data_IF_028291733285
#
_entry.id   IF_028291733285
#
_cell.length_a   1.000
_cell.length_b   1.000
_cell.length_c   1.000
_cell.angle_alpha   90.00
_cell.angle_beta   90.00
_cell.angle_gamma   90.00
#
_symmetry.space_group_name_H-M   'P 1'
#
loop_
_entity.id
_entity.type
_entity.pdbx_description
1 polymer ?
#
# COMPACT_ATOMS: atom_id res chain seq x y z
N UNK A 1 -22.37 -27.96 3.28
CA UNK A 1 -23.18 -29.18 3.26
C UNK A 1 -22.36 -30.07 2.66
N UNK A 2 -21.42 -30.59 1.91
CA UNK A 2 -20.43 -31.76 1.88
C UNK A 2 -19.34 -31.71 3.21
N UNK A 3 -18.87 -30.75 3.39
CA UNK A 3 -18.28 -30.84 4.43
C UNK A 3 -19.01 -31.29 5.54
N UNK A 4 -20.06 -31.96 6.11
CA UNK A 4 -20.80 -31.75 7.23
C UNK A 4 -20.92 -33.53 7.15
N UNK A 5 -21.19 -33.88 6.09
CA UNK A 5 -21.13 -35.60 5.48
C UNK A 5 -20.18 -35.91 5.54
N UNK A 6 -18.99 -35.45 5.15
CA UNK A 6 -17.72 -36.05 5.59
C UNK A 6 -17.37 -36.19 7.19
N UNK A 7 -17.63 -35.44 8.10
CA UNK A 7 -17.49 -35.80 9.35
C UNK A 7 -18.44 -36.49 10.16
N UNK A 8 -19.32 -36.95 9.60
CA UNK A 8 -20.53 -37.94 10.11
C UNK A 8 -19.91 -39.46 10.04
N UNK A 9 -19.18 -39.87 9.14
CA UNK A 9 -18.42 -41.20 8.72
C UNK A 9 -17.28 -41.70 9.75
N UNK A 10 -17.28 -40.66 10.50
CA UNK A 10 -16.57 -41.07 11.82
C UNK A 10 -16.54 -41.53 13.15
N UNK A 11 -18.09 -41.91 13.45
CA UNK A 11 -18.15 -42.29 14.72
C UNK A 11 -18.15 -43.84 14.57
N UNK A 12 -17.80 -45.01 13.62
CA UNK A 12 -17.77 -46.36 14.12
C UNK A 12 -16.32 -46.56 13.63
N UNK A 13 -15.76 -46.34 14.55
CA UNK A 13 -14.05 -47.46 14.54
C UNK A 13 -13.88 -47.27 16.30
N UNK A 14 -14.49 -48.15 17.01
CA UNK A 14 -13.76 -48.32 18.59
C UNK A 14 -12.32 -49.52 18.13
N UNK A 15 -10.98 -49.23 18.67
CA UNK A 15 -10.13 -50.01 19.56
C UNK A 15 -9.91 -51.71 19.05
N UNK A 16 -8.92 -52.09 18.75
CA UNK A 16 -8.30 -53.06 19.24
C UNK A 16 -6.53 -52.56 18.80
N UNK A 17 -6.05 -52.98 19.84
CA UNK A 17 -4.37 -53.26 20.55
C UNK A 17 -3.50 -53.82 19.43
N UNK A 18 -2.12 -53.30 19.43
CA UNK A 18 -1.15 -53.64 19.95
C UNK A 18 -0.44 -54.95 19.79
N UNK A 19 0.34 -55.24 18.81
CA UNK A 19 1.71 -56.31 19.48
C UNK A 19 2.64 -56.62 18.29
N UNK A 20 3.85 -56.63 19.22
CA UNK A 20 5.47 -56.62 18.38
C UNK A 20 5.61 -57.96 18.42
N UNK A 21 6.38 -58.32 16.79
CA UNK A 21 7.88 -59.22 16.76
C UNK A 21 8.12 -59.06 15.93
N UNK A 22 9.67 -59.21 15.89
CA UNK A 22 10.47 -58.91 15.36
C UNK A 22 10.97 -60.53 14.54
N UNK A 23 11.35 -60.59 13.33
CA UNK A 23 13.21 -61.07 13.35
C UNK A 23 12.98 -61.56 11.58
N UNK A 24 14.03 -60.86 11.40
CA UNK A 24 15.34 -61.60 9.97
C UNK A 24 14.48 -62.53 8.81
N UNK A 25 14.93 -61.93 7.42
CA UNK A 25 15.68 -62.49 6.61
C UNK A 25 15.67 -61.81 5.59
N UNK A 26 16.45 -60.88 4.98
CA UNK A 26 17.04 -60.66 3.12
C UNK A 26 16.97 -61.95 2.47
N UNK A 27 15.92 -62.32 1.60
CA UNK A 27 16.51 -61.89 0.36
C UNK A 27 15.77 -61.70 -0.58
N UNK A 28 14.46 -61.99 -0.76
CA UNK A 28 13.35 -62.30 -1.36
C UNK A 28 12.43 -60.29 -1.73
N UNK A 29 13.47 -59.17 -1.31
CA UNK A 29 12.82 -57.91 -1.08
C UNK A 29 12.38 -57.19 -2.11
N UNK A 30 12.72 -57.51 -3.55
CA UNK A 30 12.67 -57.19 -4.77
C UNK A 30 11.42 -56.83 -5.57
N UNK A 31 11.44 -58.31 -5.54
CA UNK A 31 10.27 -58.78 -6.21
C UNK A 31 8.50 -58.64 -5.92
N UNK A 32 8.81 -58.74 -4.50
CA UNK A 32 7.50 -58.86 -3.52
C UNK A 32 7.16 -57.41 -3.16
N UNK A 33 8.16 -56.58 -3.53
CA UNK A 33 7.61 -54.79 -2.99
C UNK A 33 7.31 -54.37 -4.12
N UNK A 34 7.69 -54.54 -5.10
CA UNK A 34 6.57 -54.24 -6.42
C UNK A 34 5.53 -54.51 -6.39
N UNK A 35 5.18 -55.92 -6.08
CA UNK A 35 3.75 -56.07 -6.13
C UNK A 35 2.89 -55.57 -5.08
N UNK A 36 3.06 -55.10 -3.98
CA UNK A 36 3.08 -55.07 -3.07
C UNK A 36 2.91 -53.45 -3.20
N UNK A 37 3.63 -52.77 -3.76
CA UNK A 37 2.91 -51.20 -4.46
C UNK A 37 2.06 -51.75 -5.41
N UNK A 38 2.13 -52.17 -6.47
CA UNK A 38 1.17 -52.32 -7.49
C UNK A 38 -0.47 -52.58 -6.65
N UNK A 39 -0.38 -53.12 -5.49
CA UNK A 39 -2.14 -53.43 -5.52
C UNK A 39 -2.53 -52.39 -4.93
N UNK A 40 -1.50 -51.85 -3.69
CA UNK A 40 -1.55 -50.14 -3.22
C UNK A 40 -1.96 -49.28 -3.92
N UNK A 41 -1.82 -49.03 -4.84
CA UNK A 41 -1.81 -48.16 -6.19
C UNK A 41 -3.09 -48.57 -7.15
N UNK A 42 -3.61 -49.59 -6.95
CA UNK A 42 -5.01 -49.95 -7.67
C UNK A 42 -5.99 -49.83 -6.78
N UNK A 43 -5.61 -49.76 -5.14
CA UNK A 43 -6.40 -49.58 -3.89
C UNK A 43 -6.52 -48.44 -3.85
N UNK A 44 -5.97 -47.41 -4.24
CA UNK A 44 -5.62 -46.18 -3.85
C UNK A 44 -6.93 -45.63 -5.18
N UNK A 45 -6.64 -45.77 -5.97
CA UNK A 45 -7.10 -45.54 -7.51
C UNK A 45 -8.70 -45.73 -7.24
N UNK A 46 -8.41 -46.80 -7.01
CA UNK A 46 -10.05 -47.22 -6.64
C UNK A 46 -10.92 -46.64 -5.39
N UNK A 47 -10.38 -46.11 -4.34
CA UNK A 47 -10.68 -45.32 -3.60
C UNK A 47 -10.89 -43.86 -3.76
N UNK A 48 -10.27 -43.21 -4.56
CA UNK A 48 -10.55 -41.95 -5.58
C UNK A 48 -11.65 -42.16 -6.20
N UNK A 49 -12.29 -43.38 -6.77
CA UNK A 49 -13.13 -43.49 -7.79
C UNK A 49 -14.55 -43.49 -6.93
N UNK A 50 -14.20 -44.15 -5.57
CA UNK A 50 -15.05 -44.21 -4.92
C UNK A 50 -15.55 -43.08 -4.21
N UNK A 51 -14.93 -41.89 -3.69
CA UNK A 51 -14.96 -40.84 -3.11
C UNK A 51 -15.74 -40.05 -4.14
N UNK A 52 -15.46 -39.80 -5.55
CA UNK A 52 -15.65 -39.12 -6.58
C UNK A 52 -17.28 -39.82 -6.86
N UNK A 53 -17.61 -40.60 -7.26
CA UNK A 53 -18.77 -41.35 -7.27
C UNK A 53 -19.46 -41.05 -5.82
N UNK A 54 -19.25 -41.70 -4.87
CA UNK A 54 -19.90 -40.75 -3.23
C UNK A 54 -20.74 -39.94 -3.34
N UNK A 55 -19.82 -38.58 -3.73
CA UNK A 55 -20.06 -37.59 -3.96
C UNK A 55 -21.43 -37.10 -5.01
N UNK A 56 -21.15 -38.02 -6.46
CA UNK A 56 -21.42 -37.17 -7.71
C UNK A 56 -22.52 -38.57 -8.05
N UNK A 57 -23.08 -39.29 -7.55
CA UNK A 57 -24.09 -40.34 -7.75
C UNK A 57 -24.23 -41.66 -6.61
N UNK A 58 -25.27 -41.01 -5.58
CA UNK A 58 -25.05 -41.82 -4.24
C UNK A 58 -26.23 -43.13 -4.81
N UNK A 59 -26.61 -43.21 -5.54
CA UNK A 59 -27.70 -44.14 -5.69
C UNK A 59 -27.48 -45.21 -6.73
N UNK A 60 -26.06 -44.92 -7.29
CA UNK A 60 -25.46 -45.43 -8.97
C UNK A 60 -24.20 -46.01 -8.80
N UNK A 61 -23.42 -46.22 -7.98
CA UNK A 61 -22.11 -46.28 -7.62
C UNK A 61 -21.92 -47.90 -8.19
N UNK A 62 -22.45 -48.95 -8.02
CA UNK A 62 -21.98 -49.88 -8.84
C UNK A 62 -22.57 -50.30 -9.91
N UNK A 63 -22.90 -49.66 -10.99
CA UNK A 63 -23.50 -49.62 -11.75
C UNK A 63 -22.46 -48.66 -12.91
N UNK A 64 -22.38 -47.01 -12.55
CA UNK A 64 -21.22 -46.40 -12.41
C UNK A 64 -19.67 -47.04 -12.98
N UNK A 65 -19.56 -48.01 -11.60
CA UNK A 65 -18.24 -48.69 -11.68
C UNK A 65 -17.87 -49.72 -12.66
N UNK A 66 -18.72 -50.46 -12.99
CA UNK A 66 -19.42 -51.92 -13.67
C UNK A 66 -19.18 -50.77 -14.91
N UNK A 67 -19.84 -49.76 -15.30
CA UNK A 67 -20.05 -49.45 -16.67
C UNK A 67 -18.60 -48.75 -17.00
N UNK A 68 -17.37 -47.79 -16.36
CA UNK A 68 -16.41 -47.29 -16.30
C UNK A 68 -15.05 -48.37 -16.44
N UNK A 69 -15.09 -49.57 -16.00
CA UNK A 69 -14.16 -50.58 -15.89
C UNK A 69 -14.63 -51.68 -17.01
N UNK A 70 -16.37 -51.27 -17.46
CA UNK A 70 -16.72 -52.18 -18.59
C UNK A 70 -15.87 -51.94 -19.86
N UNK A 71 -15.85 -50.50 -19.95
CA UNK A 71 -15.07 -49.73 -21.10
C UNK A 71 -13.90 -49.66 -21.56
N UNK A 72 -12.84 -50.03 -20.39
CA UNK A 72 -11.66 -50.85 -20.32
C UNK A 72 -11.51 -51.75 -20.67
N UNK A 73 -11.11 -52.43 -21.76
CA UNK A 73 -10.60 -53.52 -22.61
C UNK A 73 -9.05 -53.88 -21.57
N UNK A 74 -9.44 -54.74 -21.13
CA UNK A 74 -7.58 -55.19 -20.16
C UNK A 74 -6.63 -54.39 -19.78
N UNK A 75 -7.13 -53.30 -19.18
CA UNK A 75 -6.38 -52.30 -18.35
C UNK A 75 -6.29 -52.67 -16.94
N UNK A 76 -4.99 -53.20 -16.22
CA UNK A 76 -4.98 -53.46 -14.99
C UNK A 76 -5.03 -52.52 -13.86
N UNK A 77 -5.73 -52.60 -12.66
CA UNK A 77 -6.04 -51.50 -11.76
C UNK A 77 -4.61 -50.45 -11.61
N UNK A 78 -3.32 -51.17 -11.58
CA UNK A 78 -1.78 -50.20 -11.30
C UNK A 78 -2.00 -49.64 -12.47
N UNK A 79 -2.90 -49.74 -13.78
CA UNK A 79 -2.45 -48.72 -15.10
C UNK A 79 -3.24 -47.59 -15.25
N UNK A 80 -4.50 -47.64 -14.06
CA UNK A 80 -5.41 -46.51 -14.21
C UNK A 80 -4.73 -45.95 -13.32
N UNK A 81 -4.20 -46.40 -12.38
CA UNK A 81 -3.81 -45.45 -11.08
C UNK A 81 -2.73 -44.58 -11.07
N UNK A 82 -1.48 -45.00 -11.88
CA UNK A 82 -0.41 -44.57 -12.85
C UNK A 82 -1.27 -43.31 -14.02
N UNK A 83 -2.26 -43.99 -14.96
CA UNK A 83 -3.17 -42.58 -15.49
C UNK A 83 -3.52 -40.96 -14.58
N UNK A 84 -3.89 -41.37 -13.83
CA UNK A 84 -4.45 -40.98 -12.69
C UNK A 84 -3.87 -39.91 -12.28
N UNK A 85 -2.51 -40.73 -11.58
CA UNK A 85 -1.05 -39.53 -11.09
C UNK A 85 -0.89 -38.77 -12.05
N UNK A 86 -0.26 -39.08 -13.41
CA UNK A 86 0.16 -38.47 -14.33
C UNK A 86 -0.73 -37.40 -14.77
N UNK A 87 -2.25 -37.33 -14.92
CA UNK A 87 -3.38 -36.55 -15.12
C UNK A 87 -3.14 -35.23 -14.03
N UNK A 88 -2.82 -35.66 -12.85
CA UNK A 88 -2.65 -35.12 -11.59
C UNK A 88 -1.21 -33.92 -11.58
N UNK A 89 0.01 -34.55 -11.81
CA UNK A 89 1.15 -33.85 -12.43
C UNK A 89 1.02 -32.76 -13.73
N UNK A 90 0.47 -33.36 -14.74
CA UNK A 90 -0.01 -32.46 -15.61
C UNK A 90 -0.57 -31.34 -15.16
N UNK A 91 -2.13 -31.18 -14.47
CA UNK A 91 -2.69 -30.10 -14.04
C UNK A 91 -1.89 -29.59 -12.92
N UNK A 92 -1.11 -30.28 -12.19
CA UNK A 92 -0.01 -29.38 -11.12
C UNK A 92 0.75 -28.11 -11.60
N UNK A 93 1.70 -29.37 -13.22
CA UNK A 93 2.61 -28.27 -13.63
C UNK A 93 1.74 -27.15 -14.30
N UNK A 94 0.85 -27.35 -14.83
CA UNK A 94 0.09 -25.90 -16.00
C UNK A 94 -0.74 -24.93 -14.88
N UNK A 95 -1.13 -25.49 -13.65
CA UNK A 95 -1.54 -24.17 -12.55
C UNK A 95 -1.09 -23.25 -12.85
N UNK A 96 -1.65 -22.09 -12.67
CA UNK A 96 -0.93 -21.00 -12.63
C UNK A 96 -0.82 -20.38 -11.54
N UNK A 97 -2.30 -20.43 -11.10
CA UNK A 97 -2.50 -19.92 -9.20
C UNK A 97 -2.23 -20.58 -8.21
N UNK A 98 -1.65 -20.34 -6.87
CA UNK A 98 -1.19 -21.32 -5.85
C UNK A 98 -2.29 -21.91 -5.54
N UNK A 99 -3.41 -21.08 -5.26
CA UNK A 99 -5.19 -22.20 -5.39
C UNK A 99 -5.14 -22.95 -6.24
N UNK A 100 -4.89 -23.25 -7.73
CA UNK A 100 -4.89 -24.25 -8.11
C UNK A 100 -4.17 -25.43 -7.92
N UNK A 101 -3.16 -24.73 -8.11
CA UNK A 101 -2.51 -25.96 -7.05
C UNK A 101 -2.38 -26.69 -6.10
N UNK A 102 -2.77 -25.90 -4.20
CA UNK A 102 -3.41 -26.31 -3.73
C UNK A 102 -4.76 -27.15 -4.36
N UNK A 103 -5.73 -26.98 -4.58
CA UNK A 103 -6.86 -27.84 -5.32
C UNK A 103 -6.32 -29.22 -5.73
N UNK A 104 -5.07 -28.76 -6.71
CA UNK A 104 -5.00 -30.17 -7.75
C UNK A 104 -4.79 -31.34 -6.33
N UNK A 105 -3.46 -30.91 -5.80
CA UNK A 105 -2.95 -32.19 -5.00
C UNK A 105 -3.80 -32.14 -3.31
N UNK A 106 -4.68 -31.04 -3.57
CA UNK A 106 -5.79 -31.69 -2.27
C UNK A 106 -6.27 -33.31 -2.81
N UNK A 107 -6.61 -33.57 -4.08
CA UNK A 107 -7.17 -34.63 -3.99
C UNK A 107 -6.37 -36.34 -3.73
N UNK A 108 -5.11 -35.64 -3.72
CA UNK A 108 -4.24 -36.94 -3.14
C UNK A 108 -3.61 -36.94 -1.76
N UNK A 109 -3.59 -35.80 -1.87
CA UNK A 109 -3.51 -35.30 -0.02
C UNK A 109 -3.87 -36.45 1.27
N UNK A 110 -4.82 -36.59 1.35
CA UNK A 110 -5.89 -37.25 1.75
C UNK A 110 -5.32 -39.06 1.53
N UNK A 111 -5.30 -39.15 0.68
CA UNK A 111 -4.65 -41.02 0.66
C UNK A 111 -4.07 -41.59 1.48
N UNK A 112 -3.53 -41.00 3.22
CA UNK A 112 -2.82 -41.31 3.91
C UNK A 112 -1.02 -41.94 3.34
N UNK A 113 -0.92 -40.98 2.12
CA UNK A 113 0.61 -40.93 1.53
C UNK A 113 1.13 -40.16 2.18
N UNK A 114 2.89 -40.54 2.74
CA UNK A 114 4.21 -40.33 3.02
C UNK A 114 4.00 -38.87 1.73
N UNK A 115 4.40 -37.67 2.45
CA UNK A 115 5.45 -37.06 1.45
C UNK A 115 6.25 -37.40 0.07
N UNK A 116 6.95 -38.08 0.71
CA UNK A 116 8.19 -38.94 -0.74
C UNK A 116 7.11 -39.59 -1.27
N UNK A 117 6.21 -40.23 -1.24
CA UNK A 117 5.38 -41.38 -1.99
C UNK A 117 4.36 -40.76 -2.49
N UNK A 118 4.02 -39.12 -1.97
CA UNK A 118 3.42 -38.26 -3.20
C UNK A 118 4.34 -37.86 -4.36
N UNK A 119 5.37 -37.29 -3.67
CA UNK A 119 6.74 -36.48 -4.36
C UNK A 119 6.71 -37.69 -6.01
N UNK A 120 7.09 -39.09 -5.34
CA UNK A 120 7.37 -40.44 -6.29
C UNK A 120 6.14 -40.51 -7.59
N UNK A 121 4.93 -40.17 -7.17
CA UNK A 121 3.54 -40.08 -7.46
C UNK A 121 3.08 -38.39 -8.87
N UNK A 122 3.54 -37.37 -7.87
CA UNK A 122 3.24 -36.42 -8.87
C UNK A 122 4.94 -35.35 -8.82
N UNK A 123 5.89 -36.10 -9.45
CA UNK A 123 7.36 -35.33 -9.48
C UNK A 123 7.18 -33.70 -9.83
N UNK A 124 6.17 -33.22 -10.35
CA UNK A 124 6.11 -31.80 -10.08
C UNK A 124 6.05 -30.86 -8.89
N UNK A 125 5.60 -32.05 -8.07
CA UNK A 125 4.97 -31.11 -6.77
C UNK A 125 6.11 -31.44 -5.83
N UNK A 126 6.17 -30.11 -4.97
CA UNK A 126 7.20 -29.97 -3.94
C UNK A 126 6.41 -30.21 -2.35
N UNK A 127 7.44 -30.59 -1.50
CA UNK A 127 6.95 -31.43 -0.17
C UNK A 127 6.59 -30.17 0.35
N UNK A 128 6.62 -28.52 0.06
CA UNK A 128 6.10 -27.76 0.66
C UNK A 128 4.55 -27.34 0.66
N UNK A 129 4.17 -27.69 -1.41
CA UNK A 129 2.90 -27.85 -1.37
C UNK A 129 2.00 -28.86 -0.90
N UNK A 130 2.43 -29.96 -0.55
CA UNK A 130 1.76 -31.31 -0.21
C UNK A 130 1.66 -30.57 1.59
N UNK A 131 2.43 -30.22 2.19
CA UNK A 131 2.05 -29.85 3.23
C UNK A 131 1.09 -28.56 3.69
N UNK A 132 1.05 -27.87 2.75
CA UNK A 132 -0.20 -26.75 2.38
C UNK A 132 -1.41 -27.77 1.82
N UNK A 133 -1.43 -28.36 0.75
CA UNK A 133 -2.68 -29.28 0.92
C UNK A 133 -3.11 -30.37 1.78
N UNK A 134 -2.21 -31.05 2.46
CA UNK A 134 -2.82 -31.36 4.00
C UNK A 134 -3.35 -30.38 4.63
N UNK A 135 -3.19 -29.14 4.91
CA UNK A 135 -3.34 -28.33 5.83
C UNK A 135 -4.41 -27.98 5.15
N UNK A 136 -4.76 -27.84 3.94
CA UNK A 136 -6.59 -27.00 3.03
C UNK A 136 -7.31 -28.09 3.19
N UNK A 137 -7.10 -29.73 3.31
CA UNK A 137 -8.01 -30.82 3.46
C UNK A 137 -8.60 -30.42 4.89
N UNK A 138 -7.50 -30.03 6.18
CA UNK A 138 -7.88 -29.52 7.25
C UNK A 138 -8.56 -28.69 7.59
N UNK A 139 -8.84 -27.91 6.69
CA UNK A 139 -10.14 -26.88 7.28
C UNK A 139 -9.09 -25.53 7.53
N UNK A 140 -7.96 -25.53 7.49
CA UNK A 140 -6.69 -24.97 7.57
C UNK A 140 -6.29 -23.48 6.46
N UNK A 141 -6.77 -23.97 5.37
CA UNK A 141 -6.70 -22.50 4.85
C UNK A 141 -7.71 -21.81 4.21
N UNK A 142 -8.13 -20.80 4.18
CA UNK A 142 -8.98 -20.11 3.36
C UNK A 142 -8.58 -19.36 2.08
N UNK A 143 -8.90 -19.66 0.96
CA UNK A 143 -8.46 -19.14 -0.11
C UNK A 143 -9.50 -17.89 -0.36
N UNK A 144 -10.46 -17.33 0.71
CA UNK A 144 -11.66 -16.45 0.53
C UNK A 144 -11.06 -14.95 -0.06
N UNK A 145 -11.01 -14.90 -1.10
CA UNK A 145 -11.12 -13.32 -1.73
C UNK A 145 -11.42 -12.80 -0.51
N UNK A 146 -10.28 -12.24 0.04
CA UNK A 146 -11.31 -10.71 1.33
C UNK A 146 -11.29 -9.84 0.82
N UNK A 147 -12.67 -9.55 0.18
CA UNK A 147 -13.48 -8.51 -0.08
C UNK A 147 -12.93 -7.11 1.05
N UNK A 148 -12.27 -6.51 1.04
CA UNK A 148 -12.45 -5.15 1.93
C UNK A 148 -13.22 -4.60 0.75
N UNK A 149 -14.16 -4.47 1.54
CA UNK A 149 -15.32 -2.91 0.82
C UNK A 149 -14.83 -2.13 1.47
N UNK A 150 -13.47 -1.21 0.89
CA UNK A 150 -13.32 0.06 1.13
C UNK A 150 -14.45 0.83 1.01
N UNK A 151 -14.60 1.61 2.22
CA UNK A 151 -16.25 2.84 2.67
C UNK A 151 -15.62 3.47 1.41
N UNK A 152 -15.63 4.03 -0.10
CA UNK A 152 -15.57 5.26 -0.56
C UNK A 152 -16.72 6.34 -0.15
N UNK A 153 -15.98 7.06 0.22
CA UNK A 153 -17.00 8.63 0.46
C UNK A 153 -16.58 9.22 -0.72
N UNK A 154 -17.08 10.18 -1.88
CA UNK A 154 -16.81 10.36 -2.41
C UNK A 154 -16.82 12.00 -2.54
N UNK A 155 -17.70 12.62 -1.61
CA UNK A 155 -17.88 13.86 -1.16
C UNK A 155 -16.29 14.21 -0.50
N UNK A 156 -15.82 13.14 0.54
CA UNK A 156 -15.03 13.41 1.20
C UNK A 156 -13.55 13.18 0.23
N UNK A 157 -13.41 12.37 -0.55
CA UNK A 157 -12.16 12.26 -1.38
C UNK A 157 -12.42 13.35 -2.27
N UNK A 158 -13.23 13.80 -2.61
CA UNK A 158 -13.54 15.02 -3.66
C UNK A 158 -12.82 16.29 -3.16
N UNK A 159 -13.71 16.76 -1.80
CA UNK A 159 -12.68 17.61 -1.36
C UNK A 159 -11.67 17.66 -0.76
N UNK A 160 -11.27 16.82 -0.43
CA UNK A 160 -9.68 16.22 -0.15
C UNK A 160 -9.06 16.38 -1.63
N UNK A 161 -9.04 16.11 -2.56
CA UNK A 161 -8.60 16.35 -3.79
C UNK A 161 -8.53 17.63 -4.08
N UNK A 162 -9.45 18.34 -4.10
CA UNK A 162 -9.74 19.84 -4.26
C UNK A 162 -8.61 20.26 -3.69
N UNK A 163 -8.32 19.99 -2.16
CA UNK A 163 -7.70 21.11 -1.44
C UNK A 163 -5.76 20.69 -1.40
N UNK A 164 -5.68 19.43 -2.52
CA UNK A 164 -4.79 19.18 -2.96
C UNK A 164 -4.17 19.90 -4.58
N UNK A 165 -5.33 20.36 -5.22
CA UNK A 165 -4.89 21.47 -6.29
C UNK A 165 -5.10 22.40 -5.87
N UNK A 166 -5.62 23.33 -4.58
CA UNK A 166 -5.54 24.18 -4.20
C UNK A 166 -4.51 24.77 -3.27
N UNK A 167 -4.23 23.61 -2.78
CA UNK A 167 -2.60 23.96 -1.64
C UNK A 167 -1.41 23.53 -2.42
N UNK A 168 -0.66 24.11 -1.73
CA UNK A 168 1.02 24.08 -2.60
C UNK A 168 1.50 23.04 -2.01
N UNK A 169 0.30 21.46 -1.52
CA UNK A 169 0.99 20.73 -0.77
C UNK A 169 1.95 19.50 -2.24
N UNK A 170 1.44 19.85 -3.30
CA UNK A 170 1.98 19.02 -5.04
C UNK A 170 2.82 19.72 -5.57
N UNK A 171 3.76 19.21 -6.33
CA UNK A 171 4.44 19.92 -7.28
C UNK A 171 4.11 18.70 -8.46
N UNK A 172 3.96 19.85 -9.61
CA UNK A 172 4.05 19.01 -11.04
C UNK A 172 4.99 18.52 -11.96
N UNK A 173 5.48 17.53 -11.74
CA UNK A 173 6.90 17.82 -12.29
C UNK A 173 6.72 18.11 -13.66
N UNK A 174 8.22 18.70 -14.18
CA UNK A 174 8.34 19.13 -15.74
C UNK A 174 8.25 17.83 -16.57
N UNK A 175 8.99 16.45 -15.80
CA UNK A 175 9.31 15.48 -16.82
C UNK A 175 8.44 13.92 -15.81
N UNK A 176 8.32 13.45 -16.76
CA UNK A 176 7.81 11.77 -16.50
C UNK A 176 6.54 12.02 -16.59
N UNK A 177 5.75 10.79 -17.23
CA UNK A 177 4.53 10.88 -17.29
C UNK A 177 3.89 9.78 -16.67
N UNK A 178 2.99 10.02 -15.83
CA UNK A 178 2.41 8.62 -15.10
C UNK A 178 1.03 8.09 -16.13
N UNK A 179 1.06 7.05 -16.14
CA UNK A 179 0.08 6.33 -17.20
C UNK A 179 -0.83 5.63 -15.96
N UNK A 180 -2.41 6.50 -16.39
CA UNK A 180 -3.37 5.88 -15.78
C UNK A 180 -4.34 4.78 -16.77
N UNK A 181 -4.41 3.96 -16.11
CA UNK A 181 -5.25 3.17 -16.76
C UNK A 181 -7.01 2.96 -16.18
N UNK A 182 -7.76 3.41 -17.18
CA UNK A 182 -8.94 3.90 -16.95
C UNK A 182 -9.94 2.17 -16.95
N UNK A 183 -10.74 2.19 -16.20
CA UNK A 183 -11.63 1.20 -16.41
C UNK A 183 -11.66 0.26 -17.43
N UNK A 184 -12.20 0.85 -18.52
CA UNK A 184 -12.32 0.58 -20.10
C UNK A 184 -11.03 -0.09 -20.62
N UNK A 185 -9.91 0.12 -19.58
CA UNK A 185 -8.28 -0.69 -20.40
C UNK A 185 -7.41 0.47 -20.97
N UNK A 186 -8.10 2.04 -21.12
CA UNK A 186 -7.27 2.66 -21.90
C UNK A 186 -6.36 3.48 -20.92
N UNK A 187 -5.07 3.80 -21.54
CA UNK A 187 -4.21 4.59 -21.12
C UNK A 187 -4.09 5.93 -21.16
N UNK A 188 -4.03 6.81 -20.34
CA UNK A 188 -4.01 7.76 -20.38
C UNK A 188 -2.55 8.78 -19.69
N UNK A 189 -1.54 9.56 -20.39
CA UNK A 189 -0.64 10.08 -19.83
C UNK A 189 -1.23 11.09 -18.82
N UNK A 190 -0.46 11.24 -17.52
CA UNK A 190 -0.73 12.10 -16.48
C UNK A 190 0.32 12.99 -16.02
N UNK A 191 0.51 14.06 -16.17
CA UNK A 191 1.99 14.26 -15.30
C UNK A 191 2.07 14.44 -14.28
N UNK A 192 3.49 13.57 -14.05
CA UNK A 192 3.83 13.20 -12.59
C UNK A 192 3.53 14.25 -11.89
N UNK A 193 3.18 13.88 -10.73
CA UNK A 193 2.81 14.99 -9.11
C UNK A 193 3.58 14.11 -8.28
N UNK A 194 4.58 14.94 -7.51
CA UNK A 194 5.70 14.73 -6.30
C UNK A 194 5.07 15.74 -5.67
N UNK A 195 5.26 14.98 -4.05
CA UNK A 195 4.70 15.33 -2.75
C UNK A 195 5.75 17.12 -2.35
N UNK A 196 5.46 18.04 -1.92
CA UNK A 196 6.28 19.40 -1.79
C UNK A 196 6.47 18.95 -0.34
N UNK A 197 5.34 18.32 0.41
CA UNK A 197 5.35 18.08 1.59
C UNK A 197 5.29 17.24 2.67
N UNK A 198 5.99 16.53 3.64
CA UNK A 198 5.87 15.21 4.75
C UNK A 198 4.06 14.60 4.65
N UNK A 199 3.85 13.86 4.51
CA UNK A 199 2.56 13.35 4.60
C UNK A 199 1.81 13.97 6.00
N UNK A 200 2.68 13.56 7.27
CA UNK A 200 2.43 14.33 8.41
C UNK A 200 1.75 15.69 8.43
N UNK A 201 2.59 16.51 7.38
CA UNK A 201 2.36 18.13 7.19
C UNK A 201 1.02 18.15 6.53
N UNK A 202 1.21 17.31 5.09
CA UNK A 202 -0.31 17.88 4.50
C UNK A 202 -1.54 17.42 5.32
N UNK A 203 -1.65 15.99 6.28
CA UNK A 203 -2.74 15.66 6.73
C UNK A 203 -3.10 17.16 8.29
N UNK A 204 -2.01 17.91 8.59
CA UNK A 204 -2.16 19.27 9.32
C UNK A 204 -2.71 20.37 8.24
N UNK A 205 -1.99 20.69 7.01
CA UNK A 205 -2.77 21.77 6.47
C UNK A 205 -3.76 21.06 6.37
N UNK A 206 -4.60 20.09 5.82
CA UNK A 206 -5.80 19.52 5.06
C UNK A 206 -7.06 19.74 6.35
N UNK A 207 -6.12 19.76 7.61
CA UNK A 207 -7.46 20.43 8.87
C UNK A 207 -7.17 21.17 8.83
N UNK A 208 -6.62 22.32 8.76
CA UNK A 208 -6.06 23.37 9.30
C UNK A 208 -7.04 24.19 8.11
N UNK A 209 -6.90 23.81 6.84
CA UNK A 209 -8.04 24.19 6.10
C UNK A 209 -9.39 23.85 6.33
N UNK A 210 -9.83 22.43 6.81
CA UNK A 210 -11.01 22.36 7.13
C UNK A 210 -11.40 23.31 8.42
N UNK A 211 -10.43 23.55 9.31
CA UNK A 211 -11.23 24.31 10.00
C UNK A 211 -11.41 25.85 10.12
N UNK A 212 -10.50 26.76 9.14
CA UNK A 212 -10.80 27.61 8.44
C UNK A 212 -11.98 27.42 6.97
N UNK A 213 -12.72 26.58 6.92
CA UNK A 213 -13.77 26.43 5.87
C UNK A 213 -15.32 26.27 6.44
N UNK A 214 -14.64 25.55 7.83
CA UNK A 214 -16.09 25.05 8.83
C UNK A 214 -16.70 24.19 8.19
N UNK A 215 -15.62 23.35 7.62
CA UNK A 215 -16.17 22.39 6.90
C UNK A 215 -15.38 20.59 7.31
N UNK A 216 -15.19 20.80 9.03
CA UNK A 216 -14.69 19.61 9.67
C UNK A 216 -15.66 17.87 9.15
N UNK A 217 -16.73 17.85 9.15
CA UNK A 217 -17.81 17.11 8.50
C UNK A 217 -17.23 16.28 7.82
N UNK A 218 -16.20 17.03 6.59
CA UNK A 218 -15.90 16.16 5.51
C UNK A 218 -14.66 15.95 5.33
N UNK A 219 -13.52 16.21 6.94
CA UNK A 219 -12.35 15.17 7.29
C UNK A 219 -12.17 13.59 7.23
N UNK A 220 -11.23 13.36 6.08
CA UNK A 220 -10.62 11.97 5.53
C UNK A 220 -10.10 11.42 7.37
N UNK A 221 -9.74 10.04 7.15
CA UNK A 221 -8.97 9.87 7.85
C UNK A 221 -7.62 9.33 7.44
N UNK A 222 -6.56 9.75 8.63
CA UNK A 222 -4.99 9.86 7.81
C UNK A 222 -4.89 8.27 7.18
N UNK A 223 -5.50 7.23 7.44
CA UNK A 223 -5.32 6.14 6.54
C UNK A 223 -5.83 6.38 5.20
N UNK A 224 -6.58 7.23 4.52
CA UNK A 224 -7.20 7.40 4.04
C UNK A 224 -6.34 8.14 2.68
N UNK A 225 -6.30 9.52 3.67
CA UNK A 225 -5.64 10.35 3.03
C UNK A 225 -3.75 10.02 2.50
N UNK A 226 -3.52 8.95 3.52
CA UNK A 226 -2.31 8.43 2.86
C UNK A 226 -2.47 7.47 1.87
N UNK A 227 -3.25 6.71 1.87
CA UNK A 227 -3.49 6.04 0.23
C UNK A 227 -3.85 6.87 -0.69
N UNK A 228 -4.18 7.80 -1.30
CA UNK A 228 -4.68 8.60 -1.98
C UNK A 228 -3.27 9.28 -2.31
N UNK A 229 -2.45 9.82 -1.57
CA UNK A 229 -0.91 10.00 -1.41
C UNK A 229 -0.27 9.40 -2.09
N UNK A 230 -0.05 8.26 -1.40
CA UNK A 230 0.42 6.60 -2.35
C UNK A 230 0.29 6.69 -3.84
N UNK A 231 -0.87 6.89 -4.18
CA UNK A 231 -1.46 6.90 -5.30
C UNK A 231 -1.07 7.78 -6.44
N UNK A 232 -1.79 9.14 -5.66
CA UNK A 232 -1.32 10.54 -6.36
C UNK A 232 0.40 10.82 -6.61
N UNK A 233 0.94 10.88 -5.27
CA UNK A 233 2.31 11.43 -5.16
C UNK A 233 3.04 10.89 -4.75
N UNK A 234 3.21 9.31 -5.05
CA UNK A 234 4.10 8.39 -4.13
C UNK A 234 5.82 8.89 -3.92
N UNK A 235 6.55 9.43 -4.87
CA UNK A 235 7.44 10.21 -4.31
C UNK A 235 7.59 11.47 -3.86
N UNK A 236 8.68 11.73 -2.51
CA UNK A 236 9.23 12.94 -2.07
C UNK A 236 10.12 13.49 -2.71
N UNK A 237 10.16 14.42 -2.94
CA UNK A 237 11.04 15.99 -3.74
C UNK A 237 11.93 15.80 -2.66
N UNK A 238 13.17 15.05 -2.84
CA UNK A 238 14.44 15.38 -2.06
C UNK A 238 15.01 16.76 -2.48
N UNK A 239 14.89 17.38 -3.55
CA UNK A 239 15.34 18.54 -4.61
C UNK A 239 14.64 18.98 -5.15
N UNK A 240 14.36 20.22 -5.59
CA UNK A 240 13.35 20.94 -6.37
C UNK A 240 14.39 21.71 -6.76
N UNK A 241 16.06 22.10 -6.83
CA UNK A 241 16.51 23.26 -6.75
C UNK A 241 16.92 23.62 -8.28
N UNK A 242 16.20 23.34 -9.01
CA UNK A 242 16.87 23.65 -10.31
C UNK A 242 15.98 24.12 -11.32
N UNK A 243 14.87 24.63 -11.09
CA UNK A 243 13.86 25.36 -12.16
C UNK A 243 13.43 26.68 -11.71
N UNK A 244 13.51 27.29 -10.75
CA UNK A 244 12.95 28.66 -10.24
C UNK A 244 14.06 29.75 -9.87
N UNK A 245 14.24 30.33 -10.57
CA UNK A 245 15.03 31.79 -10.53
C UNK A 245 15.07 32.48 -8.94
N UNK A 246 13.54 32.54 -8.87
CA UNK A 246 12.76 33.08 -8.07
C UNK A 246 13.13 32.47 -6.75
N UNK A 247 12.88 31.38 -6.43
CA UNK A 247 13.53 30.05 -5.32
C UNK A 247 15.09 30.17 -5.34
N UNK A 248 15.27 30.70 -6.01
CA UNK A 248 17.36 30.66 -5.61
C UNK A 248 17.31 31.73 -4.67
N UNK A 249 16.74 32.87 -5.89
CA UNK A 249 17.14 34.49 -5.99
C UNK A 249 16.39 34.19 -3.73
N UNK A 250 15.31 33.74 -3.54
CA UNK A 250 14.79 33.74 -2.04
C UNK A 250 15.65 32.88 -0.94
N UNK A 251 16.32 32.00 -1.88
CA UNK A 251 17.55 31.30 -0.77
C UNK A 251 18.58 32.08 -0.11
N UNK A 252 19.13 33.04 -1.27
CA UNK A 252 20.14 33.77 -0.69
C UNK A 252 19.89 34.86 0.09
N UNK A 253 18.81 35.62 -0.41
CA UNK A 253 18.05 36.15 0.77
C UNK A 253 17.86 35.53 2.01
N UNK A 254 17.61 34.95 2.17
CA UNK A 254 17.28 34.14 3.67
C UNK A 254 18.95 33.87 4.37
N UNK A 255 19.69 33.41 3.09
CA UNK A 255 21.52 32.86 3.74
C UNK A 255 21.87 34.84 4.12
N UNK A 256 21.90 35.75 3.45
CA UNK A 256 22.21 37.28 3.65
C UNK A 256 21.45 37.41 4.93
N UNK A 257 20.26 37.28 5.34
CA UNK A 257 19.68 37.67 6.74
C UNK A 257 20.47 36.70 7.62
N UNK A 258 20.58 35.49 7.28
CA UNK A 258 21.44 35.09 8.92
C UNK A 258 22.66 35.67 8.37
N UNK A 259 22.81 36.09 7.77
CA UNK A 259 24.49 36.38 7.98
C UNK A 259 24.39 38.17 8.45
N UNK A 260 23.81 39.32 8.23
CA UNK A 260 23.31 40.35 8.70
C UNK A 260 23.01 39.72 10.30
N UNK A 261 22.57 39.00 10.39
CA UNK A 261 22.21 38.83 12.30
C UNK A 261 23.64 37.83 12.35
N UNK A 262 24.55 37.71 11.77
CA UNK A 262 26.04 36.99 12.50
C UNK A 262 26.94 38.78 12.76
N UNK A 263 26.83 38.84 11.64
CA UNK A 263 27.40 40.71 11.84
C UNK A 263 27.12 41.45 12.74
N UNK A 264 25.83 41.90 13.11
CA UNK A 264 24.87 42.52 13.98
C UNK A 264 26.14 41.89 15.72
N UNK A 265 25.98 40.78 15.67
CA UNK A 265 26.81 39.57 16.73
C UNK A 265 27.95 40.52 16.41
N UNK A 266 28.90 39.73 15.62
CA UNK A 266 30.28 40.67 15.34
C UNK A 266 30.54 41.91 16.14
N UNK A 267 29.77 42.96 15.49
CA UNK A 267 29.79 44.19 16.47
C UNK A 267 28.86 44.36 17.81
N UNK A 268 28.82 43.88 18.30
CA UNK A 268 28.54 44.08 20.13
C UNK A 268 26.93 44.16 20.32
N UNK A 269 26.18 44.44 18.70
CA UNK A 269 25.30 45.19 18.91
C UNK A 269 23.95 44.30 19.65
N UNK A 270 23.83 43.10 19.59
CA UNK A 270 23.15 41.76 20.17
C UNK A 270 24.17 40.49 20.80
N UNK A 271 22.93 39.96 21.68
CA UNK A 271 23.89 39.37 22.37
C UNK A 271 23.75 37.79 21.67
N UNK A 272 24.22 36.26 22.13
CA UNK A 272 24.59 35.04 21.90
C UNK A 272 23.00 34.58 21.76
N UNK A 273 22.01 34.95 22.51
CA UNK A 273 20.89 34.55 23.04
C UNK A 273 19.85 34.66 22.13
N UNK A 274 20.04 36.28 21.86
CA UNK A 274 19.35 37.16 20.56
C UNK A 274 19.72 36.68 19.15
N UNK A 275 20.82 36.26 19.22
CA UNK A 275 21.42 35.88 17.69
C UNK A 275 20.54 34.66 17.86
N UNK A 276 20.60 33.61 18.51
CA UNK A 276 19.91 32.31 18.03
C UNK A 276 18.68 32.43 17.98
N UNK A 277 18.28 33.11 18.54
CA UNK A 277 16.35 33.82 18.83
C UNK A 277 16.39 33.87 17.30
N UNK A 278 16.75 35.14 16.25
CA UNK A 278 16.97 35.84 15.44
C UNK A 278 16.90 34.59 14.42
N UNK A 279 17.82 33.75 14.18
CA UNK A 279 17.87 32.52 13.53
C UNK A 279 16.70 32.03 13.99
N UNK A 280 16.33 31.53 14.65
CA UNK A 280 15.11 30.72 14.81
C UNK A 280 13.88 31.41 14.08
N UNK A 281 14.03 32.78 14.41
CA UNK A 281 12.53 33.10 13.66
C UNK A 281 12.76 33.25 12.42
N UNK A 282 13.89 33.55 11.91
CA UNK A 282 14.07 33.27 10.12
C UNK A 282 13.58 32.27 9.79
N UNK A 283 14.38 31.05 10.26
CA UNK A 283 13.64 29.72 9.97
C UNK A 283 12.46 29.50 9.70
N UNK A 284 11.95 29.90 11.22
CA UNK A 284 9.99 29.83 11.17
C UNK A 284 9.40 30.35 10.11
N UNK A 285 10.20 31.95 9.60
CA UNK A 285 9.29 32.78 8.99
C UNK A 285 9.18 32.03 7.53
N UNK A 286 10.44 32.08 7.04
CA UNK A 286 10.91 30.97 6.02
C UNK A 286 10.00 29.87 5.75
N UNK A 287 10.20 28.83 6.94
CA UNK A 287 9.03 27.94 6.89
C UNK A 287 7.47 28.38 6.53
N UNK A 288 6.95 29.26 7.12
CA UNK A 288 5.55 29.57 7.09
C UNK A 288 5.56 29.94 5.21
N UNK A 289 6.39 31.06 4.78
CA UNK A 289 6.53 31.69 3.58
C UNK A 289 5.94 30.36 2.07
N UNK A 290 7.58 29.20 2.46
CA UNK A 290 7.28 28.37 1.48
C UNK A 290 6.16 27.23 1.90
N UNK A 291 5.76 27.36 2.60
CA UNK A 291 4.75 26.47 3.18
C UNK A 291 3.48 27.06 3.27
N UNK A 292 2.87 26.97 4.55
CA UNK A 292 1.28 27.59 4.45
C UNK A 292 0.35 28.71 4.10
N UNK A 293 1.49 29.74 3.92
CA UNK A 293 1.11 30.96 2.76
C UNK A 293 0.44 31.27 1.94
N UNK A 294 0.99 29.95 0.84
CA UNK A 294 0.15 30.62 -0.02
C UNK A 294 -0.97 29.08 0.02
N UNK A 295 -1.71 28.93 0.96
CA UNK A 295 -2.87 28.36 1.06
C UNK A 295 -3.57 29.41 1.70
N UNK A 296 -3.45 30.24 2.25
CA UNK A 296 -3.93 31.48 3.18
C UNK A 296 -4.05 32.51 2.72
N UNK A 297 -3.43 32.97 1.30
CA UNK A 297 -3.87 33.92 0.38
C UNK A 297 -5.19 33.39 -0.70
N UNK A 298 -5.81 34.27 -0.18
CA UNK A 298 -7.06 35.06 -1.66
C UNK A 298 -7.45 36.30 -1.61
N UNK A 299 -8.06 36.34 -2.93
CA UNK A 299 -8.41 37.76 -3.46
C UNK A 299 -8.56 38.09 -2.25
N UNK A 300 -9.87 38.14 -1.55
CA UNK A 300 -10.52 38.82 -0.25
C UNK A 300 -10.12 38.05 0.80
N UNK A 301 -9.64 38.73 1.82
CA UNK A 301 -9.63 38.16 3.24
C UNK A 301 -9.49 39.37 3.76
N UNK A 302 -9.54 39.25 4.86
CA UNK A 302 -9.86 39.39 6.40
C UNK A 302 -8.53 39.95 6.75
N UNK A 303 -7.00 39.23 6.24
CA UNK A 303 -5.77 39.58 7.13
C UNK A 303 -5.42 40.28 6.13
N UNK A 304 -4.96 41.63 6.15
CA UNK A 304 -4.00 42.11 5.35
C UNK A 304 -3.33 41.64 4.47
N UNK A 305 -2.29 40.84 4.91
CA UNK A 305 -0.96 39.91 4.34
C UNK A 305 -1.38 39.05 3.49
N UNK A 306 -2.92 38.26 3.54
CA UNK A 306 -3.43 37.52 2.67
C UNK A 306 -4.24 37.57 1.81
N UNK A 307 -4.74 38.81 2.13
CA UNK A 307 -5.82 39.61 0.71
C UNK A 307 -4.67 39.62 -0.08
N UNK A 308 -4.68 39.02 -1.34
CA UNK A 308 -3.77 39.42 -3.30
C UNK A 308 -4.11 40.69 -3.51
N UNK A 309 -5.42 40.90 -3.74
CA UNK A 309 -6.00 42.35 -4.18
C UNK A 309 -5.57 43.39 -2.99
N UNK A 310 -5.44 43.34 -1.91
CA UNK A 310 -4.65 44.73 -1.04
C UNK A 310 -2.92 44.57 -1.11
N UNK A 311 -2.89 43.29 -0.73
CA UNK A 311 -1.09 43.40 -0.53
C UNK A 311 -0.45 43.33 -1.56
N UNK A 312 -0.60 43.28 -2.97
CA UNK A 312 0.10 44.02 -4.31
C UNK A 312 -0.61 45.10 -4.62
N UNK A 313 -1.67 46.17 -4.40
CA UNK A 313 -2.06 47.35 -4.87
C UNK A 313 -0.87 48.59 -4.22
N UNK A 314 -0.46 49.05 -5.58
CA UNK A 314 -0.08 50.05 -4.38
C UNK A 314 -0.44 51.28 -4.31
N UNK A 315 -0.57 52.07 -3.41
CA UNK A 315 -1.74 53.13 -2.99
C UNK A 315 -0.67 54.71 -3.62
N UNK A 316 0.05 54.56 -3.86
CA UNK A 316 1.11 55.82 -4.70
C UNK A 316 1.02 55.21 -6.32
N UNK A 317 0.86 55.06 -6.87
CA UNK A 317 0.57 54.42 -8.51
C UNK A 317 -1.07 54.14 -9.02
N UNK A 318 -2.01 54.75 -9.27
CA UNK A 318 -2.88 55.07 -9.87
C UNK A 318 -3.17 53.29 -10.34
N UNK A 319 -2.30 52.96 -11.86
CA UNK A 319 -2.52 52.15 -12.51
C UNK A 319 -2.12 50.52 -11.80
N UNK A 320 -1.56 50.64 -10.75
CA UNK A 320 -1.22 49.38 -9.54
C UNK A 320 -2.39 49.27 -8.45
N UNK A 321 -3.13 50.47 -7.93
CA UNK A 321 -4.10 50.56 -6.90
C UNK A 321 -5.44 49.77 -7.52
N UNK A 322 -5.51 49.29 -6.49
CA UNK A 322 -7.18 48.12 -6.10
C UNK A 322 -7.91 48.23 -4.90
N UNK A 323 -8.83 48.69 -4.96
CA UNK A 323 -9.78 48.53 -4.16
C UNK A 323 -10.45 47.54 -3.78
N UNK A 324 -10.41 47.21 -1.98
CA UNK A 324 -11.01 46.09 -1.73
C UNK A 324 -12.43 46.76 -0.96
N UNK A 325 -13.13 45.97 -1.35
CA UNK A 325 -14.70 46.24 -0.73
C UNK A 325 -14.95 45.35 0.68
N UNK A 326 -13.66 45.41 1.21
CA UNK A 326 -14.02 44.15 2.91
C UNK A 326 -12.57 45.32 3.36
N UNK A 327 -12.97 45.26 4.74
CA UNK A 327 -12.12 45.22 5.83
C UNK A 327 -11.20 44.45 6.41
N UNK A 328 -9.93 44.69 6.35
CA UNK A 328 -8.54 43.94 7.15
C UNK A 328 -8.46 44.08 8.67
N UNK A 329 -9.01 43.41 9.28
CA UNK A 329 -9.13 43.14 10.86
C UNK A 329 -8.37 42.57 11.17
N UNK A 330 -7.96 41.34 10.67
CA UNK A 330 -7.72 39.69 10.84
C UNK A 330 -5.91 40.31 11.26
N UNK A 331 -5.60 39.30 11.82
CA UNK A 331 -4.36 39.66 12.07
C UNK A 331 -3.39 38.12 11.41
N UNK A 332 -2.37 37.76 11.41
CA UNK A 332 -1.68 36.49 10.84
C UNK A 332 -0.60 36.82 12.13
N UNK A 333 -1.04 35.80 12.85
CA UNK A 333 0.77 35.78 13.76
C UNK A 333 1.85 35.65 12.83
N UNK A 334 2.15 34.47 12.54
CA UNK A 334 3.06 34.17 11.66
C UNK A 334 3.79 34.74 11.13
N UNK A 335 2.83 36.62 10.05
CA UNK A 335 2.91 37.06 8.90
C UNK A 335 3.70 38.23 9.98
N UNK A 336 2.64 38.48 11.11
CA UNK A 336 3.30 39.73 12.04
C UNK A 336 4.58 39.97 12.53
N UNK A 337 4.98 38.18 12.75
CA UNK A 337 6.38 37.81 13.28
C UNK A 337 7.43 38.26 12.04
N UNK A 338 7.07 37.98 10.65
CA UNK A 338 7.84 38.26 10.16
C UNK A 338 8.61 39.45 9.44
N UNK A 339 7.06 40.53 9.71
CA UNK A 339 7.44 42.10 9.71
C UNK A 339 7.83 42.93 11.05
N UNK A 340 7.87 42.28 12.05
CA UNK A 340 8.56 42.60 13.04
C UNK A 340 10.05 42.17 13.07
N UNK A 341 10.22 41.00 12.69
CA UNK A 341 11.83 40.72 12.28
C UNK A 341 12.22 41.60 11.40
N UNK A 342 12.02 42.49 10.72
CA UNK A 342 12.02 42.73 9.56
C UNK A 342 12.39 44.14 9.99
N UNK A 343 11.54 44.74 11.01
CA UNK A 343 11.60 46.09 11.16
C UNK A 343 13.03 46.20 12.40
N UNK A 344 12.51 44.77 13.46
CA UNK A 344 13.82 45.05 14.25
C UNK A 344 15.40 44.96 13.78
N UNK A 345 15.70 44.08 12.96
CA UNK A 345 16.76 43.83 11.73
C UNK A 345 16.83 45.75 11.20
N UNK A 346 16.01 46.43 10.43
CA UNK A 346 16.27 47.35 10.20
C UNK A 346 16.79 48.56 11.44
N UNK A 347 15.92 48.86 12.18
CA UNK A 347 16.59 49.48 13.41
C UNK A 347 18.18 49.00 14.02
N UNK A 348 18.35 47.53 14.50
CA UNK A 348 19.70 47.35 14.23
C UNK A 348 20.92 47.77 13.44
N UNK A 349 20.60 47.53 12.04
CA UNK A 349 21.40 48.01 10.71
C UNK A 349 21.95 49.55 10.85
N UNK A 350 20.73 50.14 11.31
CA UNK A 350 20.80 52.01 11.35
C UNK A 350 21.79 52.35 12.14
N UNK A 351 21.29 51.06 13.44
CA UNK A 351 22.29 51.33 14.39
C UNK A 351 23.74 51.66 14.25
N UNK A 352 24.06 50.78 13.43
CA UNK A 352 25.35 50.09 13.03
C UNK A 352 25.96 50.94 12.25
N UNK A 353 25.01 51.84 10.80
CA UNK A 353 25.27 52.70 10.10
C UNK A 353 25.78 54.22 10.53
N UNK A 354 24.94 54.27 11.90
CA UNK A 354 25.42 55.52 12.64
C UNK A 354 26.52 55.37 13.72
N UNK A 355 26.74 53.76 13.99
CA UNK A 355 27.83 53.57 14.69
C UNK A 355 29.41 54.05 13.89
N UNK A 356 29.15 53.81 12.69
CA UNK A 356 30.22 53.78 11.33
C UNK A 356 30.53 54.85 11.04
N UNK A 357 29.26 55.62 11.10
CA UNK A 357 29.32 57.27 11.01
C UNK A 357 30.19 58.20 11.75
N UNK A 358 30.21 57.61 13.04
CA UNK A 358 30.52 58.90 14.52
C UNK A 358 32.13 58.12 14.43
#
# INVERSE_FOLDING_TARGET
ELHNKLLGLRSSRDDSEVNRRGKSREEESGVTSLKSQRGKKGYLARRIFEIVCEVMASEGMEELFRRATAQGRDTTDSELADRMFNNIDTRFASATTRQEKVEVLSLVSDLGMTIDETIRCVPSATAHYINIAKKFNRGGMDFDIKYKRDRFDETKNARFVEFLYRSNALITLPWGDTLCTLSDGTKTPIASVARKFSFSRICRMYRKDLEMSKEMHLKLGRGSITRILKVLAKRKTERMTCVDEFSVDAYEGWKQLTAVVEELRGHGLIGNDEEKAMKRWIRISRAHLEGEYQSEVAESSKVAHHCSRFSLSDPTRKYYASQCAHEHHGKCTDCDQLYLLMANLSSLTDQLADAEAS
#
